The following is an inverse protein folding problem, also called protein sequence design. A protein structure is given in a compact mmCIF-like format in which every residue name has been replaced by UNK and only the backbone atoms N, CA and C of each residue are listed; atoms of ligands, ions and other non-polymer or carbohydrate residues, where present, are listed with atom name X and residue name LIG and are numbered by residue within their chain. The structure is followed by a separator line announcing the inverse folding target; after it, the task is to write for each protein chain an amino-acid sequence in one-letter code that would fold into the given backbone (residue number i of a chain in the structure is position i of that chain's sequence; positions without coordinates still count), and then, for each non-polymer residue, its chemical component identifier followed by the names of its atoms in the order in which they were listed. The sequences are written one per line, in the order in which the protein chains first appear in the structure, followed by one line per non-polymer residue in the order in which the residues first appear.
data_IF_994067736462
#
_entry.id   IF_994067736462
#
_cell.length_a   1.000
_cell.length_b   1.000
_cell.length_c   1.000
_cell.angle_alpha   90.00
_cell.angle_beta   90.00
_cell.angle_gamma   90.00
#
_symmetry.space_group_name_H-M   'P 1'
#
loop_
_entity.id
_entity.type
_entity.pdbx_description
1 polymer ?
#
# COMPACT_ATOMS: atom_id res chain seq x y z
N UNK A 1 -20.69 -2.40 -5.38
CA UNK A 1 -20.14 -3.47 -6.47
C UNK A 1 -19.80 -4.35 -5.84
N UNK A 2 -20.35 -5.91 -6.27
CA UNK A 2 -20.11 -6.83 -5.51
C UNK A 2 -18.80 -7.81 -6.04
N UNK A 3 -18.38 -9.00 -5.53
CA UNK A 3 -17.43 -9.51 -6.11
C UNK A 3 -17.45 -9.88 -7.72
N UNK A 4 -18.53 -10.03 -7.96
CA UNK A 4 -18.94 -10.28 -9.34
C UNK A 4 -18.00 -9.58 -10.54
N UNK A 5 -18.10 -8.30 -10.00
CA UNK A 5 -17.54 -6.97 -10.90
C UNK A 5 -15.97 -7.42 -11.16
N UNK A 6 -15.64 -7.75 -10.15
CA UNK A 6 -14.23 -8.46 -10.41
C UNK A 6 -14.06 -9.31 -10.82
N UNK A 7 -14.65 -10.38 -10.54
CA UNK A 7 -14.34 -11.49 -12.05
C UNK A 7 -14.66 -11.25 -13.58
N UNK A 8 -15.25 -10.21 -13.69
CA UNK A 8 -15.39 -9.78 -15.32
C UNK A 8 -14.64 -8.67 -15.58
N UNK A 9 -13.76 -8.29 -14.98
CA UNK A 9 -12.99 -6.98 -14.92
C UNK A 9 -11.43 -7.34 -14.77
N UNK A 10 -11.29 -8.06 -14.20
CA UNK A 10 -10.22 -9.17 -13.81
C UNK A 10 -9.45 -10.30 -15.05
N UNK A 11 -8.34 -9.87 -15.78
CA UNK A 11 -7.38 -10.67 -16.45
C UNK A 11 -7.81 -12.53 -16.05
N UNK A 12 -7.97 -13.08 -16.84
CA UNK A 12 -7.97 -14.65 -16.50
C UNK A 12 -7.15 -15.14 -15.91
N UNK A 13 -5.73 -15.20 -15.90
CA UNK A 13 -4.88 -15.40 -15.67
C UNK A 13 -4.39 -14.91 -14.11
N UNK A 14 -4.90 -13.66 -13.68
CA UNK A 14 -5.12 -13.20 -12.29
C UNK A 14 -6.35 -13.25 -11.62
N UNK A 15 -7.14 -13.89 -11.80
CA UNK A 15 -8.09 -14.95 -11.54
C UNK A 15 -8.01 -15.93 -9.77
N UNK A 16 -6.91 -16.74 -10.27
CA UNK A 16 -6.38 -17.70 -9.61
C UNK A 16 -6.09 -17.11 -8.17
N UNK A 17 -5.11 -15.74 -8.61
CA UNK A 17 -4.67 -14.80 -7.15
C UNK A 17 -5.50 -14.71 -6.45
N UNK A 18 -6.75 -14.06 -7.30
CA UNK A 18 -7.61 -12.79 -6.19
C UNK A 18 -8.77 -13.80 -5.65
N UNK A 19 -8.44 -14.79 -5.89
CA UNK A 19 -9.00 -16.29 -5.13
C UNK A 19 -8.63 -16.77 -3.62
N UNK A 20 -7.07 -17.11 -4.28
CA UNK A 20 -6.72 -17.34 -3.59
C UNK A 20 -5.67 -16.46 -2.02
N UNK A 21 -5.96 -14.99 -2.48
CA UNK A 21 -5.71 -13.84 -1.80
C UNK A 21 -6.90 -13.37 -0.50
N UNK A 22 -8.71 -13.89 -1.03
CA UNK A 22 -9.49 -13.72 -0.36
C UNK A 22 -8.93 -14.78 1.04
N UNK A 23 -8.77 -16.02 0.32
CA UNK A 23 -8.95 -16.84 1.61
C UNK A 23 -7.59 -16.59 2.76
N UNK A 24 -6.41 -16.32 1.82
CA UNK A 24 -5.04 -15.58 3.19
C UNK A 24 -5.64 -14.58 3.56
N UNK A 25 -6.08 -13.67 3.07
CA UNK A 25 -6.74 -12.72 3.62
C UNK A 25 -7.65 -12.42 4.97
N UNK A 26 -8.81 -13.41 4.67
CA UNK A 26 -9.72 -13.50 5.92
C UNK A 26 -8.48 -14.21 6.28
N UNK A 27 -8.01 -15.46 7.03
CA UNK A 27 -7.12 -16.37 8.15
C UNK A 27 -6.11 -15.43 8.26
N UNK A 28 -5.46 -14.34 7.71
CA UNK A 28 -4.31 -13.56 8.23
C UNK A 28 -5.25 -12.68 9.04
N UNK A 29 -6.69 -12.16 8.77
CA UNK A 29 -7.70 -11.32 9.80
C UNK A 29 -8.12 -12.24 10.98
N UNK A 30 -8.61 -12.94 10.78
CA UNK A 30 -9.18 -13.77 11.56
C UNK A 30 -8.22 -14.49 13.53
N UNK A 31 -6.51 -14.42 13.03
CA UNK A 31 -5.64 -14.83 13.43
C UNK A 31 -5.21 -13.41 14.33
N UNK A 32 -5.41 -11.78 13.79
CA UNK A 32 -4.91 -10.73 14.83
C UNK A 32 -6.53 -10.73 15.96
N UNK A 33 -5.95 -10.18 17.17
CA UNK A 33 -6.59 -9.69 18.03
C UNK A 33 -7.86 -8.89 17.85
N UNK A 34 -8.87 -9.18 18.77
CA UNK A 34 -10.30 -8.16 18.66
C UNK A 34 -9.99 -6.45 18.43
N UNK A 35 -9.22 -6.60 19.32
CA UNK A 35 -8.62 -4.87 19.81
C UNK A 35 -7.96 -4.60 18.78
N UNK A 36 -7.32 -5.35 17.52
CA UNK A 36 -6.45 -4.64 16.49
C UNK A 36 -7.05 -4.68 15.23
N UNK A 37 -8.27 -5.39 14.77
CA UNK A 37 -8.74 -6.14 13.65
C UNK A 37 -9.40 -4.79 12.89
N UNK A 38 -10.10 -3.52 13.81
CA UNK A 38 -10.43 -2.34 12.50
C UNK A 38 -9.26 -1.80 12.17
N UNK A 39 -8.00 -1.75 13.09
CA UNK A 39 -6.57 -1.49 12.56
C UNK A 39 -6.31 -2.04 11.11
N UNK A 40 -6.82 -3.55 10.53
CA UNK A 40 -6.35 -4.39 9.56
C UNK A 40 -6.36 -3.73 8.26
N UNK A 41 -5.41 -3.85 7.55
CA UNK A 41 -5.15 -2.91 6.11
C UNK A 41 -4.65 -4.27 5.10
N UNK A 42 -5.41 -4.89 4.37
CA UNK A 42 -4.62 -5.65 3.46
C UNK A 42 -4.79 -4.97 1.76
N UNK A 43 -3.65 -4.93 1.14
CA UNK A 43 -3.31 -4.03 0.45
C UNK A 43 -2.95 -5.26 -0.90
N UNK A 44 -3.45 -5.07 -2.40
CA UNK A 44 -2.39 -6.24 -3.08
C UNK A 44 -2.82 -5.23 -4.82
N UNK A 45 -1.59 -5.90 -5.52
CA UNK A 45 -1.83 -5.33 -7.00
C UNK A 45 -2.21 -6.40 -8.01
N UNK A 46 -3.02 -5.48 -8.74
CA UNK A 46 -3.87 -6.34 -9.78
C UNK A 46 -4.32 -5.82 -11.25
N UNK A 47 -4.37 -6.23 -12.32
CA UNK A 47 -4.82 -5.13 -13.59
C UNK A 47 -6.36 -5.44 -13.46
N UNK A 48 -6.99 -4.46 -13.97
CA UNK A 48 -8.16 -4.31 -14.36
C UNK A 48 -8.51 -3.86 -15.59
N UNK A 49 -9.58 -4.88 -16.76
CA UNK A 49 -9.66 -4.93 -17.89
C UNK A 49 -10.17 -3.27 -18.52
N UNK A 50 -9.70 -2.56 -19.08
CA UNK A 50 -10.67 -1.56 -19.33
C UNK A 50 -10.89 -1.56 -20.93
N UNK A 51 -11.41 -0.41 -21.55
CA UNK A 51 -11.68 -0.42 -23.22
C UNK A 51 -10.30 -0.44 -23.97
N UNK A 52 -9.38 0.24 -23.41
CA UNK A 52 -8.07 0.76 -24.24
C UNK A 52 -6.97 -0.32 -24.04
N UNK A 53 -6.69 -0.77 -22.11
CA UNK A 53 -5.39 -1.65 -21.93
C UNK A 53 -5.96 -1.92 -20.53
N UNK A 54 -5.36 -3.12 -20.32
CA UNK A 54 -5.54 -3.43 -18.55
C UNK A 54 -4.44 -1.95 -17.68
N UNK A 55 -4.88 -1.68 -16.50
CA UNK A 55 -4.57 -1.11 -15.92
C UNK A 55 -4.20 -1.37 -14.27
N UNK A 56 -2.85 -1.75 -14.20
CA UNK A 56 -2.66 -2.08 -13.16
C UNK A 56 -2.89 -1.19 -11.73
N UNK A 57 -3.17 -1.48 -10.91
CA UNK A 57 -4.14 -0.78 -9.67
C UNK A 57 -3.60 -1.31 -8.70
N UNK A 58 -3.69 -0.47 -7.11
CA UNK A 58 -3.51 -1.30 -6.02
C UNK A 58 -4.68 -0.62 -5.44
N UNK A 59 -5.05 -2.16 -4.90
CA UNK A 59 -6.55 -2.53 -4.11
C UNK A 59 -6.26 -2.51 -2.83
N UNK A 60 -6.97 -1.56 -1.77
CA UNK A 60 -6.97 -1.79 -0.30
C UNK A 60 -8.30 -2.11 0.03
N UNK A 61 -8.18 -3.15 1.27
CA UNK A 61 -9.30 -3.70 1.88
C UNK A 61 -9.27 -3.21 3.66
N UNK A 62 -10.07 -2.41 4.43
CA UNK A 62 -10.14 -2.27 5.66
C UNK A 62 -11.54 -2.38 6.22
N UNK A 63 -11.53 -2.98 7.31
CA UNK A 63 -12.55 -3.46 7.82
C UNK A 63 -13.58 -2.43 8.38
N UNK A 64 -14.70 -2.16 8.21
CA UNK A 64 -15.35 -0.70 9.01
C UNK A 64 -16.17 -1.21 10.02
N UNK A 65 -16.81 -2.14 9.99
CA UNK A 65 -18.04 -3.12 10.76
C UNK A 65 -17.56 -3.93 11.14
N UNK A 66 -17.42 -4.63 12.43
CA UNK A 66 -17.17 -6.17 12.64
C UNK A 66 -18.77 -6.88 13.09
N UNK A 67 -18.91 -8.05 13.63
CA UNK A 67 -19.86 -8.46 14.19
C UNK A 67 -19.72 -8.76 15.33
N UNK A 68 -20.48 -8.86 16.14
CA UNK A 68 -20.17 -9.04 17.75
C UNK A 68 -18.77 -9.96 18.26
N UNK A 69 -18.70 -11.40 17.45
CA UNK A 69 -17.88 -12.30 17.30
C UNK A 69 -16.33 -11.78 16.46
N UNK A 70 -16.34 -10.41 16.24
CA UNK A 70 -15.13 -10.13 15.31
C UNK A 70 -15.03 -10.60 14.59
N UNK A 71 -15.66 -11.15 13.28
CA UNK A 71 -15.85 -10.94 11.94
C UNK A 71 -15.91 -9.47 11.03
N UNK A 72 -15.14 -9.57 9.88
CA UNK A 72 -15.61 -8.66 9.26
C UNK A 72 -17.16 -8.53 8.56
N UNK A 73 -18.03 -7.92 8.66
CA UNK A 73 -19.27 -7.40 8.14
C UNK A 73 -19.17 -6.67 6.97
N UNK A 74 -18.51 -5.41 7.01
CA UNK A 74 -18.29 -4.50 6.42
C UNK A 74 -17.19 -3.67 6.09
N UNK A 75 -16.38 -3.97 4.99
CA UNK A 75 -15.22 -3.36 4.37
C UNK A 75 -15.55 -2.38 3.45
N UNK A 76 -14.52 -1.53 3.59
CA UNK A 76 -14.19 -0.29 2.77
C UNK A 76 -12.88 -1.09 1.49
N UNK A 77 -13.19 -0.53 0.30
CA UNK A 77 -12.61 -1.12 -0.42
C UNK A 77 -12.10 0.42 -1.28
N UNK A 78 -10.83 0.43 -1.28
CA UNK A 78 -10.12 2.42 -2.19
C UNK A 78 -9.27 1.41 -3.19
N UNK A 79 -9.51 2.10 -3.89
CA UNK A 79 -8.85 1.48 -5.25
C UNK A 79 -7.93 3.21 -5.52
N UNK A 80 -6.67 2.32 -5.96
CA UNK A 80 -5.63 3.64 -7.19
C UNK A 80 -4.80 3.18 -7.85
N UNK A 81 -4.39 3.95 -8.84
CA UNK A 81 -3.39 3.49 -9.54
C UNK A 81 -1.78 2.79 -8.93
N UNK A 82 -1.77 1.94 -9.18
CA UNK A 82 -0.08 0.62 -8.77
C UNK A 82 0.96 1.83 -8.84
N UNK A 83 1.92 1.90 -7.85
CA UNK A 83 3.34 2.25 -7.66
C UNK A 83 4.28 1.26 -8.14
N UNK A 84 3.73 -0.21 -8.52
CA UNK A 84 4.53 -1.27 -9.02
C UNK A 84 4.15 -1.24 -10.43
N UNK A 85 5.09 -2.41 -11.05
CA UNK A 85 5.24 -2.68 -12.32
C UNK A 85 4.34 -3.89 -12.48
N UNK A 86 4.55 -4.70 -11.95
CA UNK A 86 3.73 -6.46 -11.82
C UNK A 86 2.30 -6.43 -10.84
N UNK A 87 1.72 -7.06 -11.30
CA UNK A 87 0.38 -7.58 -10.27
C UNK A 87 1.08 -8.47 -8.74
N UNK A 88 0.13 -8.68 -8.08
CA UNK A 88 0.64 -8.90 -6.90
C UNK A 88 0.75 -7.94 -5.96
N UNK A 89 2.47 -8.02 -5.30
CA UNK A 89 2.40 -7.24 -3.97
C UNK A 89 1.55 -6.67 -2.64
N UNK A 90 1.63 -8.36 -2.49
CA UNK A 90 0.74 -8.59 -1.39
C UNK A 90 0.75 -8.54 0.01
N UNK A 91 0.21 -7.73 0.75
CA UNK A 91 0.84 -6.60 1.95
C UNK A 91 -0.57 -6.95 3.01
N UNK A 92 -0.41 -7.35 4.32
CA UNK A 92 -1.26 -7.49 5.26
C UNK A 92 -0.81 -6.32 6.25
N UNK A 93 -0.94 -5.19 7.09
CA UNK A 93 -0.81 -4.73 8.30
C UNK A 93 -1.58 -4.31 9.33
N UNK A 94 -0.96 -3.86 9.91
CA UNK A 94 -2.09 -3.40 11.28
C UNK A 94 -1.88 -1.55 11.61
N UNK A 95 -2.34 -0.90 11.12
CA UNK A 95 -2.17 0.12 11.44
C UNK A 95 -1.05 0.55 12.88
N UNK A 96 -0.64 1.80 13.07
CA UNK A 96 0.01 2.00 14.19
C UNK A 96 1.04 0.65 14.79
N UNK A 97 0.91 -0.41 14.24
CA UNK A 97 2.30 -1.21 14.07
C UNK A 97 3.27 -0.85 13.22
N UNK A 98 5.00 -1.26 13.78
CA UNK A 98 6.24 -1.00 13.05
C UNK A 98 5.68 -2.56 11.88
N UNK A 99 6.30 -2.49 10.97
CA UNK A 99 6.34 -3.89 9.57
C UNK A 99 4.65 -4.32 9.36
N UNK A 100 4.76 -5.23 8.45
CA UNK A 100 3.77 -5.85 7.59
C UNK A 100 4.47 -7.28 7.25
N UNK A 101 3.44 -8.41 6.69
CA UNK A 101 3.14 -9.85 6.52
C UNK A 101 3.19 -9.22 4.93
N UNK A 102 3.81 -9.96 4.25
CA UNK A 102 3.92 -10.09 2.94
C UNK A 102 3.71 -11.47 2.32
N UNK A 103 2.48 -11.63 1.32
CA UNK A 103 2.37 -12.75 1.10
C UNK A 103 3.09 -13.11 -0.15
N UNK A 104 3.41 -14.94 -0.06
CA UNK A 104 4.43 -15.21 -0.86
C UNK A 104 3.06 -16.30 -1.51
N UNK A 105 3.32 -15.61 -3.07
CA UNK A 105 2.28 -16.82 -3.99
C UNK A 105 2.92 -17.88 -4.37
N UNK A 106 3.97 -17.94 -4.32
CA UNK A 106 5.10 -19.39 -4.45
C UNK A 106 5.58 -20.00 -3.35
N UNK A 107 5.64 -19.82 -1.96
CA UNK A 107 5.12 -20.10 -1.19
C UNK A 107 4.05 -20.41 -0.40
N UNK A 108 2.80 -19.81 -0.85
CA UNK A 108 1.47 -19.77 0.01
C UNK A 108 1.39 -19.92 1.33
N UNK A 109 2.59 -18.65 1.67
CA UNK A 109 2.44 -18.19 3.37
C UNK A 109 2.64 -17.22 2.80
N UNK A 110 2.00 -16.34 4.41
CA UNK A 110 2.37 -14.93 4.75
C UNK A 110 3.79 -14.64 5.59
N UNK A 111 4.45 -13.89 5.24
CA UNK A 111 6.76 -13.75 5.78
C UNK A 111 5.96 -12.51 6.77
N UNK A 112 7.11 -12.49 7.84
CA UNK A 112 7.00 -10.79 8.68
C UNK A 112 8.22 -10.16 7.52
N UNK A 113 7.70 -8.90 7.14
CA UNK A 113 8.38 -8.05 7.09
C UNK A 113 8.37 -6.73 7.60
N UNK A 114 9.61 -6.02 7.75
CA UNK A 114 10.41 -4.63 8.36
C UNK A 114 9.62 -3.62 7.80
N UNK A 115 8.78 -2.82 8.20
CA UNK A 115 8.59 -1.22 7.59
C UNK A 115 9.43 -0.51 7.65
N UNK A 116 9.31 0.32 6.23
CA UNK A 116 10.10 0.91 5.71
C UNK A 116 10.08 1.93 6.95
N UNK A 117 10.93 2.62 7.31
CA UNK A 117 10.96 3.39 8.36
C UNK A 117 11.90 4.83 7.64
N UNK A 118 10.91 5.92 8.07
CA UNK A 118 11.75 7.27 7.26
C UNK A 118 12.11 7.79 8.24
N UNK A 119 13.23 8.59 8.50
CA UNK A 119 13.92 9.80 9.05
C UNK A 119 12.51 10.74 8.99
N UNK A 120 12.89 11.65 10.70
CA UNK A 120 11.72 13.29 10.50
C UNK A 120 11.77 13.42 9.26
N UNK A 121 13.25 14.22 9.18
CA UNK A 121 14.02 14.90 7.44
C UNK A 121 13.31 14.30 6.06
N UNK A 122 13.42 12.56 6.42
CA UNK A 122 12.74 12.12 4.69
C UNK A 122 11.34 12.31 4.86
N UNK A 123 10.58 11.80 5.75
CA UNK A 123 9.10 12.28 6.11
C UNK A 123 8.59 13.71 5.65
N UNK A 124 9.40 14.50 6.20
CA UNK A 124 9.01 16.01 6.24
C UNK A 124 9.05 16.29 4.59
N UNK A 125 10.36 16.24 3.70
CA UNK A 125 10.45 16.39 2.69
C UNK A 125 9.27 15.54 1.73
N UNK A 126 9.08 14.44 1.89
CA UNK A 126 8.08 13.53 0.89
C UNK A 126 6.61 14.37 1.43
N UNK A 127 6.57 14.60 2.37
CA UNK A 127 5.40 15.38 2.91
C UNK A 127 4.86 17.17 2.07
N UNK A 128 5.89 17.63 1.85
CA UNK A 128 6.12 19.09 1.38
C UNK A 128 6.01 18.75 -0.21
N UNK A 129 6.60 17.67 -0.83
CA UNK A 129 6.66 16.80 -2.02
C UNK A 129 4.91 16.61 -2.37
N UNK A 130 4.34 15.89 -1.45
CA UNK A 130 3.27 15.79 -1.69
C UNK A 130 2.19 17.13 -1.61
N UNK A 131 2.12 17.95 -1.23
CA UNK A 131 1.89 19.25 -1.09
C UNK A 131 2.38 20.32 -1.86
N UNK A 132 3.24 19.63 -3.15
CA UNK A 132 3.46 20.61 -4.31
C UNK A 132 4.43 21.89 -4.16
N UNK A 133 5.43 21.46 -3.12
CA UNK A 133 6.66 22.41 -2.87
C UNK A 133 8.01 21.87 -3.97
N UNK A 134 8.37 23.14 -4.19
CA UNK A 134 9.47 22.83 -4.80
C UNK A 134 10.39 22.23 -4.02
N UNK A 135 11.88 21.88 -4.45
CA UNK A 135 12.85 21.63 -3.60
C UNK A 135 13.05 22.94 -2.59
N UNK A 136 13.57 24.31 -3.31
CA UNK A 136 13.71 25.22 -3.12
C UNK A 136 12.56 25.62 -1.37
N UNK A 137 11.60 25.97 -2.09
CA UNK A 137 10.72 26.02 -0.99
C UNK A 137 11.05 25.27 0.50
N UNK A 138 10.84 23.90 -0.15
CA UNK A 138 11.41 22.78 1.20
C UNK A 138 12.79 23.20 1.90
N UNK A 139 13.89 23.66 1.02
CA UNK A 139 14.83 24.21 1.79
C UNK A 139 14.42 25.03 2.58
N UNK A 140 13.72 26.33 2.12
CA UNK A 140 13.47 27.32 3.27
C UNK A 140 12.60 26.82 4.51
N UNK A 141 11.38 26.07 3.98
CA UNK A 141 10.78 25.65 4.82
C UNK A 141 11.19 24.87 6.42
N UNK A 142 12.30 23.64 5.52
CA UNK A 142 12.82 23.25 6.61
C UNK A 142 14.24 23.26 7.17
N UNK A 143 14.82 25.13 7.06
CA UNK A 143 15.79 25.62 7.07
C UNK A 143 17.01 24.75 7.11
N UNK A 144 17.00 24.25 5.99
CA UNK A 144 18.41 23.21 5.48
C UNK A 144 18.96 23.67 3.90
N UNK A 145 20.00 23.46 3.65
CA UNK A 145 20.54 23.87 2.22
C UNK A 145 19.59 22.67 1.33
N UNK A 146 19.66 23.73 -0.10
CA UNK A 146 19.20 23.06 -1.11
C UNK A 146 19.90 21.68 -1.29
N UNK A 147 21.30 21.54 -1.50
CA UNK A 147 21.83 20.36 -1.81
C UNK A 147 21.82 19.12 -0.53
N UNK A 148 21.24 19.36 1.03
CA UNK A 148 20.71 18.58 2.76
C UNK A 148 19.51 18.20 1.65
N UNK A 149 18.47 18.66 1.36
CA UNK A 149 16.97 18.54 0.40
C UNK A 149 17.33 17.60 -0.51
N UNK A 150 18.08 17.61 -1.10
CA UNK A 150 18.74 16.74 -2.55
C UNK A 150 19.17 15.70 -2.06
N UNK A 151 20.21 15.63 -0.79
CA UNK A 151 20.64 14.26 -0.01
C UNK A 151 19.04 13.56 0.68
N UNK A 152 18.26 13.99 1.49
CA UNK A 152 17.39 13.25 1.73
C UNK A 152 16.56 12.96 0.80
N UNK A 153 15.86 13.60 -0.44
CA UNK A 153 15.31 12.95 -1.35
C UNK A 153 15.92 11.88 -2.10
N UNK A 154 17.66 12.18 -2.53
CA UNK A 154 18.09 10.73 -2.88
C UNK A 154 18.45 9.41 -2.03
N UNK A 155 17.89 9.42 -0.74
CA UNK A 155 18.14 8.84 0.59
C UNK A 155 16.47 8.10 0.29
N UNK A 156 15.65 8.83 0.26
CA UNK A 156 14.33 8.87 0.28
C UNK A 156 14.37 7.59 -1.17
N UNK A 157 14.61 8.06 -2.13
CA UNK A 157 14.05 7.63 -3.20
C UNK A 157 15.20 6.42 -3.22
N UNK A 158 16.13 6.11 -2.81
CA UNK A 158 17.01 4.73 -2.32
C UNK A 158 15.91 3.40 -1.51
N UNK A 159 15.55 4.52 -0.67
CA UNK A 159 14.51 3.37 0.53
C UNK A 159 13.55 3.02 -0.19
N UNK A 160 12.60 3.70 -0.79
CA UNK A 160 11.57 3.30 -1.56
C UNK A 160 11.51 2.52 -2.95
N UNK A 161 12.97 2.32 -3.17
CA UNK A 161 12.94 1.67 -4.18
C UNK A 161 12.33 2.18 -5.31
N UNK A 162 12.58 3.83 -5.88
CA UNK A 162 11.92 4.56 -6.66
C UNK A 162 12.83 5.47 -7.64
N UNK A 163 12.34 5.71 -8.57
CA UNK A 163 12.77 6.73 -9.60
C UNK A 163 12.58 8.28 -9.49
N UNK A 164 11.64 8.69 -8.85
CA UNK A 164 10.93 9.84 -8.74
C UNK A 164 10.26 10.15 -8.24
N UNK A 165 10.19 11.77 -7.68
CA UNK A 165 8.99 12.23 -6.43
C UNK A 165 7.76 12.00 -6.11
N UNK A 166 7.34 11.68 -7.95
CA UNK A 166 5.69 11.26 -8.19
C UNK A 166 5.41 9.69 -7.78
N UNK A 167 6.30 8.85 -8.13
CA UNK A 167 6.54 7.70 -7.50
C UNK A 167 6.40 7.41 -6.23
N UNK A 168 7.41 8.11 -5.52
CA UNK A 168 7.78 8.07 -4.08
C UNK A 168 6.12 8.71 -3.13
N UNK A 169 5.58 9.82 -3.98
CA UNK A 169 4.66 10.54 -3.33
C UNK A 169 3.15 8.62 -3.40
N UNK A 170 2.75 8.36 -4.48
CA UNK A 170 2.43 7.00 -4.99
C UNK A 170 2.46 6.02 -3.71
N UNK A 171 4.04 5.71 -3.88
CA UNK A 171 4.53 5.08 -2.87
C UNK A 171 4.25 4.60 -1.59
N UNK A 172 4.46 6.21 -0.98
CA UNK A 172 4.21 6.20 0.49
C UNK A 172 2.82 6.45 0.72
N UNK A 173 1.60 6.92 0.14
CA UNK A 173 0.35 7.05 -0.13
C UNK A 173 -0.17 5.42 -0.49
N UNK A 174 0.38 4.71 -0.76
CA UNK A 174 -0.51 3.73 -0.92
C UNK A 174 0.04 2.84 0.71
N UNK A 175 1.34 2.79 1.09
CA UNK A 175 1.96 2.24 2.01
C UNK A 175 1.38 2.79 3.12
N UNK A 176 1.22 4.51 3.52
CA UNK A 176 0.69 4.98 4.49
C UNK A 176 1.94 5.41 5.54
N UNK A 177 2.99 6.00 5.14
CA UNK A 177 4.07 6.34 4.79
C UNK A 177 4.01 7.93 5.21
N UNK A 178 2.80 8.68 4.43
CA UNK A 178 2.26 9.66 4.48
C UNK A 178 1.53 9.97 5.61
#
# INVERSE_FOLDING_TARGET
MGYGFYINNVPADEQPMLTELNRAGFRAFDDVPLADRRRCVMSYDFHILTSERPLLINHKITPLVLTADGRAWLALCTVSLSSHKEAGQIRFRILGQSGYRQYSLTAHRWQPCEGITLTPEEKQVLTLSAQGYTMKEISDHICRSFDTVKFYRRQLFEKLDVANITEAIAFATNYGLL
#
